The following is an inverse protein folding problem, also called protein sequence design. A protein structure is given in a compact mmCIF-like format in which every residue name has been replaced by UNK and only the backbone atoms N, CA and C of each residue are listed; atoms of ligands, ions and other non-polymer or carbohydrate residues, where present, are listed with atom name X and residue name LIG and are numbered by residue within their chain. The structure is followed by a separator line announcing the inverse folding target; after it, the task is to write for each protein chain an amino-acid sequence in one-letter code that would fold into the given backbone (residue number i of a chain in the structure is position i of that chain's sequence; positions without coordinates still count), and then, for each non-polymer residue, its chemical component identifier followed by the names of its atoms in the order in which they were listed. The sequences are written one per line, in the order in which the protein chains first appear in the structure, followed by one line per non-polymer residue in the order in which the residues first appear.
data_IF_888952421293
#
_entry.id   IF_888952421293
#
_cell.length_a   1.000
_cell.length_b   1.000
_cell.length_c   1.000
_cell.angle_alpha   90.00
_cell.angle_beta   90.00
_cell.angle_gamma   90.00
#
_symmetry.space_group_name_H-M   'P 1'
#
loop_
_entity.id
_entity.type
_entity.pdbx_description
1 polymer ?
#
# COMPACT_ATOMS: atom_id res chain seq x y z
N UNK A 1 -46.04 -19.24 13.96
CA UNK A 1 -44.74 -18.17 14.23
C UNK A 1 -45.23 -16.48 13.77
N UNK A 2 -45.53 -16.59 15.02
CA UNK A 2 -46.55 -14.62 15.37
C UNK A 2 -45.30 -13.63 14.32
N UNK A 3 -46.33 -12.73 13.52
CA UNK A 3 -45.12 -11.90 13.46
C UNK A 3 -44.47 -10.73 13.74
N UNK A 4 -43.21 -10.86 14.10
CA UNK A 4 -42.88 -9.88 15.05
C UNK A 4 -43.17 -8.36 14.71
N UNK A 5 -43.67 -7.62 15.65
CA UNK A 5 -44.30 -6.65 15.72
C UNK A 5 -42.93 -5.46 15.23
N UNK A 6 -43.03 -4.54 14.05
CA UNK A 6 -41.90 -3.30 14.08
C UNK A 6 -41.53 -2.95 15.24
N UNK A 7 -42.15 -2.41 16.11
CA UNK A 7 -41.43 -2.31 17.33
C UNK A 7 -40.27 -2.93 18.47
N UNK A 8 -40.49 -4.72 18.03
CA UNK A 8 -39.46 -5.04 18.55
C UNK A 8 -38.62 -5.60 17.54
N UNK A 9 -38.20 -5.27 16.35
CA UNK A 9 -36.96 -5.50 16.10
C UNK A 9 -35.76 -5.03 16.39
N UNK A 10 -34.97 -5.90 16.21
CA UNK A 10 -33.79 -5.39 17.04
C UNK A 10 -32.84 -4.65 15.80
N UNK A 11 -33.32 -4.68 14.04
CA UNK A 11 -32.66 -4.12 13.02
C UNK A 11 -33.37 -2.72 13.08
N UNK A 12 -34.31 -2.08 13.49
CA UNK A 12 -35.08 -1.11 13.88
C UNK A 12 -33.78 0.33 13.65
N UNK A 13 -32.88 0.19 13.69
CA UNK A 13 -32.12 1.38 13.98
C UNK A 13 -31.33 1.24 12.36
N UNK A 14 -31.27 0.19 11.98
CA UNK A 14 -30.28 -0.32 10.60
C UNK A 14 -31.68 0.32 9.23
N UNK A 15 -33.23 -0.35 9.69
CA UNK A 15 -33.64 -0.71 9.12
C UNK A 15 -33.99 1.03 8.15
N UNK A 16 -34.25 0.77 6.82
CA UNK A 16 -34.15 1.48 5.71
C UNK A 16 -35.96 2.19 5.75
N UNK A 17 -36.80 1.19 6.33
CA UNK A 17 -38.18 1.60 6.16
C UNK A 17 -38.61 2.36 7.16
N UNK A 18 -39.19 3.50 6.63
CA UNK A 18 -39.67 4.93 7.45
C UNK A 18 -40.96 4.47 7.65
N UNK A 19 -41.78 4.90 8.97
CA UNK A 19 -43.10 5.00 9.74
C UNK A 19 -43.43 6.58 9.19
N UNK A 20 -44.34 6.80 8.73
CA UNK A 20 -44.63 8.44 8.64
C UNK A 20 -45.94 8.53 9.74
N UNK A 21 -46.12 9.87 9.94
CA UNK A 21 -46.83 10.59 11.18
C UNK A 21 -48.33 9.72 10.19
N UNK A 22 -48.84 9.29 9.69
CA UNK A 22 -50.29 8.96 9.14
C UNK A 22 -50.01 7.01 9.79
N UNK A 23 -49.23 6.11 9.91
CA UNK A 23 -49.38 5.28 10.53
C UNK A 23 -48.90 3.91 9.25
N UNK A 24 -48.70 4.77 7.95
CA UNK A 24 -47.84 3.98 6.77
C UNK A 24 -46.41 3.99 7.03
N UNK A 25 -45.95 2.97 6.27
CA UNK A 25 -44.48 2.86 6.25
C UNK A 25 -44.20 3.35 5.05
N UNK A 26 -42.83 3.60 4.71
CA UNK A 26 -42.27 4.14 3.45
C UNK A 26 -41.01 3.40 3.45
N UNK A 27 -40.55 3.36 1.95
CA UNK A 27 -39.41 2.61 1.69
C UNK A 27 -38.98 3.98 0.43
N UNK A 28 -37.87 4.92 1.02
CA UNK A 28 -37.53 5.82 -0.06
C UNK A 28 -35.87 5.34 -0.08
N UNK A 29 -35.76 5.47 -1.88
CA UNK A 29 -34.89 5.03 -2.52
C UNK A 29 -34.43 6.15 -3.70
N UNK A 30 -33.59 7.06 -3.35
CA UNK A 30 -33.03 8.46 -4.20
C UNK A 30 -32.32 7.35 -5.30
N UNK A 31 -32.06 8.31 -6.46
CA UNK A 31 -31.54 8.10 -7.65
C UNK A 31 -30.23 7.81 -7.46
N UNK A 32 -29.45 8.63 -6.45
CA UNK A 32 -28.38 8.40 -5.66
C UNK A 32 -27.82 7.55 -4.99
N UNK A 33 -29.25 6.62 -4.12
CA UNK A 33 -28.92 5.22 -3.47
C UNK A 33 -29.00 4.06 -4.40
N UNK A 34 -30.04 4.32 -5.59
CA UNK A 34 -30.07 3.02 -6.93
C UNK A 34 -28.51 3.37 -7.30
N UNK A 35 -27.82 4.30 -7.51
CA UNK A 35 -26.40 4.15 -8.51
C UNK A 35 -25.35 4.10 -7.25
N UNK A 36 -25.08 4.58 -5.89
CA UNK A 36 -24.26 3.88 -4.92
C UNK A 36 -24.49 2.32 -4.89
N UNK A 37 -25.82 1.52 -5.18
CA UNK A 37 -25.85 0.17 -5.05
C UNK A 37 -25.69 -0.24 -6.00
N UNK A 38 -25.43 0.15 -7.43
CA UNK A 38 -24.83 -0.70 -8.49
C UNK A 38 -23.93 -0.63 -8.03
N UNK A 39 -23.03 0.71 -7.91
CA UNK A 39 -21.50 0.61 -8.01
C UNK A 39 -21.25 -0.18 -6.78
N UNK A 40 -21.98 -0.58 -5.59
CA UNK A 40 -21.66 -1.50 -4.63
C UNK A 40 -21.63 -3.03 -4.85
N UNK A 41 -22.80 -3.28 -5.95
CA UNK A 41 -22.36 -4.58 -6.68
C UNK A 41 -21.48 -5.03 -7.64
N UNK A 42 -21.37 -3.76 -8.23
CA UNK A 42 -20.14 -4.03 -9.39
C UNK A 42 -18.81 -3.95 -8.03
N UNK A 43 -18.24 -3.30 -7.34
CA UNK A 43 -17.34 -3.20 -6.62
C UNK A 43 -16.64 -4.56 -5.85
N UNK A 44 -18.45 -5.62 -5.49
CA UNK A 44 -17.98 -6.74 -5.19
C UNK A 44 -17.87 -8.04 -5.89
N UNK A 45 -17.73 -7.34 -7.10
CA UNK A 45 -17.15 -8.98 -8.16
C UNK A 45 -15.56 -8.99 -7.83
N UNK A 46 -15.21 -10.34 -8.13
CA UNK A 46 -13.56 -10.45 -7.84
C UNK A 46 -13.00 -9.92 -8.96
N UNK A 47 -13.59 -9.85 -10.04
CA UNK A 47 -12.89 -9.18 -11.52
C UNK A 47 -12.40 -7.38 -11.23
N UNK A 48 -13.48 -6.56 -10.46
CA UNK A 48 -13.17 -5.22 -9.51
C UNK A 48 -12.34 -5.28 -8.91
N UNK A 49 -12.21 -6.40 -7.95
CA UNK A 49 -11.27 -6.48 -6.90
C UNK A 49 -9.73 -6.83 -7.47
N UNK A 50 -9.58 -7.31 -8.76
CA UNK A 50 -8.04 -7.76 -8.92
C UNK A 50 -7.81 -6.31 -10.13
N UNK A 51 -9.05 -5.61 -10.87
CA UNK A 51 -8.31 -4.41 -11.63
C UNK A 51 -8.22 -3.30 -10.43
N UNK A 52 -8.95 -3.19 -9.06
CA UNK A 52 -8.49 -2.23 -8.60
C UNK A 52 -7.66 -2.49 -7.01
N UNK A 53 -6.33 -4.12 -7.08
CA UNK A 53 -5.52 -4.15 -6.21
C UNK A 53 -4.36 -3.47 -6.47
N UNK A 54 -4.17 -3.59 -7.74
CA UNK A 54 -3.06 -2.41 -7.88
C UNK A 54 -3.04 -0.71 -7.54
N UNK A 55 -4.48 -0.20 -8.18
CA UNK A 55 -4.85 1.36 -7.59
C UNK A 55 -4.84 1.46 -6.15
N UNK A 56 -5.06 0.47 -5.28
CA UNK A 56 -5.40 0.12 -3.41
C UNK A 56 -4.27 0.27 -2.91
N UNK A 57 -3.25 -0.93 -3.75
CA UNK A 57 -1.94 -1.18 -3.30
C UNK A 57 -1.18 0.55 -3.22
N UNK A 58 -1.04 1.22 -4.31
CA UNK A 58 -1.03 2.76 -4.26
C UNK A 58 -0.90 3.90 -3.26
N UNK A 59 -2.33 3.76 -2.81
CA UNK A 59 -3.44 4.41 -2.26
C UNK A 59 -2.96 4.03 -0.93
N UNK A 60 -2.95 2.85 -0.45
CA UNK A 60 -2.12 2.23 1.01
C UNK A 60 -0.88 2.45 1.30
N UNK A 61 -0.14 2.39 0.11
CA UNK A 61 1.45 3.21 0.01
C UNK A 61 1.48 4.64 0.60
N UNK A 62 0.82 5.12 -0.25
CA UNK A 62 0.88 6.62 0.09
C UNK A 62 0.02 7.55 1.37
N UNK A 63 -1.42 6.33 2.05
CA UNK A 63 -1.59 6.75 2.75
C UNK A 63 -0.29 6.50 3.92
N UNK A 64 0.21 5.35 4.05
CA UNK A 64 1.27 5.11 4.79
C UNK A 64 2.36 6.16 4.90
N UNK A 65 3.18 6.34 3.72
CA UNK A 65 3.69 7.59 3.74
C UNK A 65 3.44 8.63 4.15
N UNK A 66 1.99 9.22 4.21
CA UNK A 66 1.61 10.74 4.64
C UNK A 66 1.51 10.00 6.37
N UNK A 67 1.40 9.16 6.73
CA UNK A 67 0.49 9.06 7.78
C UNK A 67 1.63 8.53 9.13
N UNK A 68 2.71 8.09 8.67
CA UNK A 68 4.01 7.08 9.38
C UNK A 68 5.27 7.74 9.17
N UNK A 69 5.27 8.15 7.85
CA UNK A 69 6.17 8.78 7.96
C UNK A 69 6.27 10.59 7.88
N UNK A 70 5.32 11.29 7.72
CA UNK A 70 4.85 12.45 7.91
C UNK A 70 4.82 13.14 6.48
N UNK A 71 5.03 12.65 5.54
CA UNK A 71 4.92 13.38 3.91
C UNK A 71 4.27 14.39 3.75
N UNK A 72 3.00 14.73 4.10
CA UNK A 72 2.05 15.85 4.66
C UNK A 72 2.74 16.84 5.04
N UNK A 73 3.26 16.75 5.86
CA UNK A 73 4.03 17.90 6.73
C UNK A 73 5.55 17.66 6.70
N UNK A 74 6.86 18.65 5.45
CA UNK A 74 8.54 18.38 5.79
C UNK A 74 8.35 19.66 6.20
N UNK A 75 9.45 19.52 7.39
CA UNK A 75 9.96 20.50 8.14
C UNK A 75 11.29 20.97 7.06
N UNK A 76 11.38 20.87 6.01
CA UNK A 76 12.41 21.31 5.34
C UNK A 76 12.01 22.70 4.41
N UNK A 77 12.69 23.53 3.92
CA UNK A 77 12.82 24.27 2.90
C UNK A 77 13.83 23.86 1.79
N UNK A 78 13.51 24.67 0.36
CA UNK A 78 14.17 24.63 -0.68
C UNK A 78 13.98 22.92 -1.39
N UNK A 79 13.72 23.28 -3.17
CA UNK A 79 13.41 22.03 -3.78
C UNK A 79 14.23 20.66 -3.69
N UNK A 80 15.78 21.15 -3.52
CA UNK A 80 16.79 19.89 -3.20
C UNK A 80 16.28 19.54 -2.05
N UNK A 81 16.26 19.87 -1.09
CA UNK A 81 15.93 18.96 0.68
C UNK A 81 14.88 18.68 0.26
N UNK A 82 13.31 19.16 -0.11
CA UNK A 82 12.80 18.52 -0.22
C UNK A 82 12.72 17.47 -0.60
N UNK A 83 13.37 16.95 -1.86
CA UNK A 83 13.20 15.82 -2.76
C UNK A 83 13.91 14.98 -2.50
N UNK A 84 15.55 15.44 -1.53
CA UNK A 84 16.32 14.81 -0.61
C UNK A 84 15.10 13.60 0.56
N UNK A 85 14.45 14.74 1.33
CA UNK A 85 14.02 14.26 2.32
C UNK A 85 12.88 12.90 1.82
N UNK A 86 11.76 12.97 0.36
CA UNK A 86 10.60 12.77 0.15
C UNK A 86 11.50 11.33 -0.31
N UNK A 87 12.95 11.35 -0.94
CA UNK A 87 13.10 9.75 -1.69
C UNK A 87 13.57 8.76 -0.54
N UNK A 88 14.46 9.82 0.72
CA UNK A 88 14.78 8.56 1.68
C UNK A 88 13.70 8.27 2.54
N UNK A 89 12.62 8.67 2.74
CA UNK A 89 10.60 8.19 2.90
C UNK A 89 10.73 7.68 2.27
N UNK A 90 10.43 7.92 1.24
CA UNK A 90 9.73 6.40 0.16
C UNK A 90 11.05 5.48 0.05
N UNK A 91 12.33 5.44 0.38
CA UNK A 91 13.16 4.52 0.49
C UNK A 91 12.91 3.75 1.70
N UNK A 92 12.64 4.51 2.93
CA UNK A 92 12.75 3.76 4.43
C UNK A 92 11.27 3.21 4.38
N UNK A 93 10.01 3.29 3.40
CA UNK A 93 8.67 2.58 3.68
C UNK A 93 8.76 1.69 3.70
N UNK A 94 9.83 0.65 3.15
CA UNK A 94 10.40 -1.02 2.81
C UNK A 94 10.25 -1.57 4.54
N UNK A 95 11.58 -0.38 5.78
CA UNK A 95 11.70 -0.68 6.97
C UNK A 95 10.43 -1.64 7.59
N UNK A 96 9.17 -0.99 7.82
CA UNK A 96 8.17 -1.11 8.52
C UNK A 96 7.53 -2.05 7.51
N UNK A 97 7.78 -2.49 6.04
CA UNK A 97 7.16 -3.62 5.25
C UNK A 97 7.63 -5.11 5.54
N UNK A 98 8.92 -4.78 5.82
CA UNK A 98 9.60 -5.86 6.20
C UNK A 98 9.47 -6.51 7.64
N UNK A 99 9.51 -5.37 8.49
CA UNK A 99 8.94 -5.60 10.36
C UNK A 99 7.48 -6.66 9.97
N UNK A 100 6.43 -5.86 9.34
CA UNK A 100 5.38 -6.52 9.20
C UNK A 100 5.03 -7.70 8.63
N UNK A 101 6.15 -8.19 7.36
CA UNK A 101 5.84 -9.81 7.03
C UNK A 101 5.98 -10.76 8.28
N UNK A 102 5.45 -11.83 8.39
CA UNK A 102 6.02 -12.61 8.95
C UNK A 102 7.17 -13.78 8.32
N UNK A 103 7.51 -13.71 6.97
CA UNK A 103 8.09 -14.72 6.16
C UNK A 103 9.52 -13.72 6.45
N UNK A 104 9.77 -12.59 6.06
CA UNK A 104 11.23 -11.67 6.18
C UNK A 104 11.21 -11.60 7.95
N UNK A 105 10.76 -11.65 8.84
CA UNK A 105 11.17 -11.20 10.22
C UNK A 105 11.39 -12.98 10.67
N UNK A 106 11.09 -13.86 10.39
CA UNK A 106 11.62 -15.34 10.28
C UNK A 106 13.17 -15.33 9.10
N UNK A 107 13.47 -15.01 8.04
CA UNK A 107 14.41 -14.87 7.47
C UNK A 107 15.78 -14.24 8.19
N UNK A 108 15.38 -13.17 8.77
CA UNK A 108 16.06 -11.75 9.93
C UNK A 108 16.42 -12.74 10.84
N UNK A 109 15.34 -13.21 11.56
CA UNK A 109 15.83 -14.04 12.78
C UNK A 109 16.62 -15.23 12.71
N UNK A 110 16.74 -16.05 11.60
CA UNK A 110 17.35 -16.82 11.06
C UNK A 110 18.82 -16.45 10.78
N UNK A 111 18.94 -15.53 10.27
CA UNK A 111 20.29 -14.53 9.67
C UNK A 111 20.79 -14.62 11.31
N UNK A 112 20.12 -13.08 12.04
CA UNK A 112 21.27 -12.93 13.25
C UNK A 112 21.71 -14.18 14.08
N UNK A 113 20.58 -15.79 14.08
CA UNK A 113 21.24 -16.81 14.77
C UNK A 113 22.56 -17.28 14.26
N UNK A 114 22.71 -17.56 13.03
CA UNK A 114 23.77 -17.67 12.12
C UNK A 114 24.88 -16.96 12.77
N UNK A 115 24.54 -15.00 12.26
CA UNK A 115 25.66 -14.31 12.96
C UNK A 115 26.33 -14.21 14.73
N UNK A 116 25.52 -14.36 15.18
CA UNK A 116 25.58 -14.45 16.28
C UNK A 116 26.79 -15.70 17.38
N UNK A 117 26.17 -16.99 16.19
CA UNK A 117 26.88 -18.33 16.32
C UNK A 117 28.02 -18.13 16.21
N UNK A 118 28.62 -17.21 14.64
CA UNK A 118 30.00 -17.34 14.12
C UNK A 118 30.49 -16.01 14.98
N UNK A 119 31.23 -16.42 16.58
CA UNK A 119 31.97 -15.69 17.27
C UNK A 119 33.00 -14.50 16.66
N UNK A 120 32.96 -14.22 15.56
CA UNK A 120 34.33 -13.17 15.12
C UNK A 120 33.12 -12.27 14.51
N UNK A 121 33.84 -11.05 15.22
CA UNK A 121 33.62 -9.71 14.51
C UNK A 121 33.74 -9.72 13.10
N UNK A 122 33.17 -10.21 12.10
CA UNK A 122 33.55 -9.73 10.49
C UNK A 122 33.27 -8.36 10.29
N UNK A 123 34.23 -7.87 9.01
CA UNK A 123 34.43 -6.50 8.83
C UNK A 123 32.99 -6.24 8.45
N UNK A 124 32.07 -5.38 8.60
CA UNK A 124 30.81 -4.88 7.93
C UNK A 124 30.38 -4.80 6.55
N UNK A 125 31.74 -5.09 5.61
CA UNK A 125 31.40 -5.33 4.32
C UNK A 125 31.43 -7.27 3.70
N UNK A 126 31.22 -7.82 5.33
CA UNK A 126 31.21 -9.17 4.59
C UNK A 126 29.35 -9.63 5.51
N UNK A 127 28.54 -8.30 5.57
CA UNK A 127 27.19 -8.63 5.67
C UNK A 127 26.18 -8.99 4.34
N UNK A 128 26.98 -8.77 3.14
CA UNK A 128 26.14 -9.32 2.00
C UNK A 128 26.65 -11.08 1.33
N UNK A 129 26.55 -11.37 2.40
CA UNK A 129 27.09 -12.73 1.37
C UNK A 129 25.67 -12.93 0.99
N UNK A 130 24.84 -13.46 -0.32
CA UNK A 130 23.57 -14.11 -0.48
C UNK A 130 23.76 -15.14 -0.22
N UNK A 131 22.60 -15.60 0.42
CA UNK A 131 22.93 -17.00 1.17
C UNK A 131 22.19 -18.01 -0.19
N UNK A 132 22.51 -19.02 -0.77
CA UNK A 132 22.51 -19.55 -1.79
C UNK A 132 21.22 -20.83 -1.43
N UNK A 133 20.35 -19.78 -1.78
CA UNK A 133 18.97 -20.90 -1.43
C UNK A 133 17.65 -19.76 -1.51
N UNK A 134 17.73 -18.29 -1.56
CA UNK A 134 16.55 -17.63 -2.13
C UNK A 134 16.83 -17.10 -3.18
N UNK A 135 17.29 -18.00 -4.19
CA UNK A 135 17.74 -16.97 -5.85
C UNK A 135 16.30 -16.30 -5.69
N UNK A 136 16.08 -15.06 -5.91
CA UNK A 136 16.01 -13.93 -7.26
C UNK A 136 15.47 -12.64 -6.47
N UNK A 137 16.36 -12.14 -4.81
CA UNK A 137 16.38 -10.73 -4.58
C UNK A 137 17.12 -9.90 -4.80
N UNK A 138 18.52 -10.67 -5.24
CA UNK A 138 20.15 -9.67 -5.62
C UNK A 138 19.90 -8.51 -7.09
N UNK A 139 19.00 -8.85 -7.83
CA UNK A 139 19.02 -7.85 -8.96
C UNK A 139 18.36 -6.14 -8.39
N UNK A 140 17.39 -6.02 -7.07
CA UNK A 140 16.69 -4.84 -7.23
C UNK A 140 17.58 -4.12 -6.76
N UNK A 141 18.72 -4.08 -5.88
CA UNK A 141 19.61 -2.76 -5.16
C UNK A 141 20.56 -2.40 -6.02
N UNK A 142 21.19 -3.04 -7.36
CA UNK A 142 21.62 -2.24 -8.39
C UNK A 142 20.89 -1.85 -9.59
N UNK A 143 20.13 -1.63 -10.12
CA UNK A 143 19.32 -0.97 -10.83
C UNK A 143 18.92 0.48 -10.25
N UNK A 144 18.93 0.79 -9.06
CA UNK A 144 18.12 1.68 -8.87
C UNK A 144 19.65 3.28 -8.77
N UNK A 145 20.68 2.49 -8.54
CA UNK A 145 22.02 3.56 -8.69
C UNK A 145 22.43 3.91 -10.32
N UNK A 146 21.94 2.50 -11.25
CA UNK A 146 22.61 3.09 -12.69
C UNK A 146 21.72 3.72 -13.04
N UNK A 147 20.43 3.77 -12.85
CA UNK A 147 19.61 5.06 -13.72
C UNK A 147 19.52 6.55 -13.14
N UNK A 148 20.33 6.77 -12.33
CA UNK A 148 20.39 8.19 -11.55
C UNK A 148 21.46 8.64 -12.26
N UNK A 149 22.26 7.91 -12.72
CA UNK A 149 23.76 8.04 -12.97
C UNK A 149 23.52 8.82 -14.53
N UNK A 150 22.54 8.35 -15.83
CA UNK A 150 22.25 8.11 -16.93
C UNK A 150 21.16 9.47 -17.27
N UNK A 151 20.32 9.60 -16.17
CA UNK A 151 19.16 10.21 -16.28
C UNK A 151 19.49 12.11 -16.34
N UNK A 152 20.71 12.30 -15.79
CA UNK A 152 20.80 13.77 -15.24
C UNK A 152 21.60 14.20 -15.85
N UNK A 153 22.70 14.36 -17.11
CA UNK A 153 23.37 15.28 -17.14
C UNK A 153 22.77 16.36 -17.84
N UNK A 154 23.47 18.10 -18.00
CA UNK A 154 22.97 19.46 -18.20
C UNK A 154 22.59 18.88 -19.43
N UNK A 155 21.23 19.87 -19.71
CA UNK A 155 21.16 19.99 -21.67
C UNK A 155 19.46 19.04 -21.73
N UNK A 156 18.61 19.73 -21.83
CA UNK A 156 17.43 19.84 -23.78
C UNK A 156 16.65 18.58 -23.02
N UNK A 157 15.52 19.33 -23.34
CA UNK A 157 13.77 18.36 -23.69
C UNK A 157 13.08 17.95 -22.61
N UNK A 158 12.40 18.31 -21.83
CA UNK A 158 11.47 17.88 -21.21
C UNK A 158 10.45 17.22 -22.39
N UNK A 159 10.61 16.30 -23.06
CA UNK A 159 9.22 15.58 -23.23
C UNK A 159 9.47 13.98 -23.31
N UNK A 160 8.74 13.39 -22.24
CA UNK A 160 8.38 12.00 -22.04
C UNK A 160 8.32 11.40 -21.10
N UNK A 161 8.52 12.10 -19.99
CA UNK A 161 8.54 11.73 -18.25
C UNK A 161 7.46 11.60 -17.45
N UNK A 162 6.37 11.64 -18.29
CA UNK A 162 4.68 11.16 -17.78
C UNK A 162 4.58 9.71 -17.61
N UNK A 163 4.98 8.58 -17.92
CA UNK A 163 4.97 7.36 -18.52
C UNK A 163 5.37 6.45 -16.82
N UNK A 164 6.89 7.21 -15.77
CA UNK A 164 7.55 6.19 -14.96
C UNK A 164 6.68 6.80 -13.75
N UNK A 165 5.36 7.52 -13.52
CA UNK A 165 4.86 7.67 -11.93
C UNK A 165 3.83 6.01 -11.90
N UNK A 166 3.13 5.66 -13.01
CA UNK A 166 2.23 4.97 -13.03
C UNK A 166 3.14 3.36 -13.68
N UNK A 167 3.32 2.21 -12.78
CA UNK A 167 3.42 0.95 -13.93
C UNK A 167 4.29 0.20 -13.03
N UNK A 168 5.31 0.16 -12.97
CA UNK A 168 6.08 -0.86 -12.79
C UNK A 168 6.88 -1.35 -10.84
N UNK A 169 6.95 -0.24 -10.03
CA UNK A 169 6.89 -0.01 -9.10
C UNK A 169 5.95 -1.32 -8.12
N UNK A 170 5.10 -0.83 -8.44
CA UNK A 170 3.93 -1.11 -7.58
C UNK A 170 3.10 -2.72 -8.19
N UNK A 171 3.15 -3.11 -9.40
CA UNK A 171 3.36 -4.37 -9.96
C UNK A 171 3.94 -5.83 -9.44
N UNK A 172 5.16 -5.14 -9.26
CA UNK A 172 6.15 -6.36 -8.52
C UNK A 172 6.01 -6.34 -7.25
N UNK A 173 6.19 -5.52 -6.29
CA UNK A 173 5.37 -5.57 -4.69
C UNK A 173 4.20 -5.88 -4.02
N UNK A 174 3.01 -6.20 -4.93
CA UNK A 174 1.84 -7.17 -4.59
C UNK A 174 2.25 -8.33 -4.91
N UNK A 175 2.45 -9.15 -5.88
CA UNK A 175 3.38 -10.53 -5.99
C UNK A 175 3.89 -11.29 -4.82
N UNK A 176 4.65 -10.34 -4.21
CA UNK A 176 5.56 -10.98 -3.02
C UNK A 176 5.08 -10.79 -1.99
N UNK A 177 4.11 -9.97 -1.85
CA UNK A 177 3.05 -9.79 0.11
C UNK A 177 1.46 -10.14 -0.34
N UNK A 178 1.26 -10.67 -1.43
CA UNK A 178 -0.36 -10.86 -1.38
C UNK A 178 0.25 -12.79 -1.77
#
# INVERSE_FOLDING_TARGET
MAAATWEGCPLRTSCPIRQTRNGRYTLEFTAKDRRLAGRRREHETPVFAERDATRSGIESTNSGLKNRLGLNRLRVRGRGSVFRVILHKVTGWNVPRAAASKKLRACVSSQVAQTLKGGGSRAIEELYVPTPGCGTASRWFSGFSRLFRRTWGPSGCLSENHRLFTGELLSVTSRLLF
#
